data_IF_392931292626
#
_entry.id   IF_392931292626
#
_cell.length_a   1.000
_cell.length_b   1.000
_cell.length_c   1.000
_cell.angle_alpha   90.00
_cell.angle_beta   90.00
_cell.angle_gamma   90.00
#
_symmetry.space_group_name_H-M   'P 1'
#
loop_
_entity.id
_entity.type
_entity.pdbx_description
1 polymer ?
#
# COMPACT_ATOMS: atom_id res chain seq x y z
N UNK A 1 17.46 -0.41 21.73
CA UNK A 1 16.58 0.35 21.49
C UNK A 1 16.31 1.45 20.51
N UNK A 2 17.28 2.54 20.35
CA UNK A 2 17.24 3.70 19.53
C UNK A 2 17.44 3.22 18.04
N UNK A 3 18.20 2.02 17.70
CA UNK A 3 18.70 1.55 16.73
C UNK A 3 17.10 1.08 16.01
N UNK A 4 16.37 0.07 16.90
CA UNK A 4 15.41 -0.43 16.40
C UNK A 4 13.92 0.77 15.78
N UNK A 5 14.22 1.69 16.70
CA UNK A 5 13.09 2.93 16.52
C UNK A 5 13.83 3.66 15.01
N UNK A 6 14.88 3.39 14.96
CA UNK A 6 15.35 4.52 13.37
C UNK A 6 14.77 3.10 12.51
N UNK A 7 15.38 2.05 12.42
CA UNK A 7 15.42 0.70 11.47
C UNK A 7 13.50 0.63 11.31
N UNK A 8 12.55 1.29 12.27
CA UNK A 8 11.38 0.42 12.25
C UNK A 8 10.82 2.01 11.10
N UNK A 9 11.37 3.42 11.43
CA UNK A 9 10.80 4.44 10.22
C UNK A 9 11.44 4.52 9.09
N UNK A 10 12.75 4.02 9.34
CA UNK A 10 13.39 3.75 7.60
C UNK A 10 12.61 2.89 7.06
N UNK A 11 12.14 1.41 7.87
CA UNK A 11 11.55 0.33 6.91
C UNK A 11 10.41 1.67 6.64
N UNK A 12 9.46 1.54 7.54
CA UNK A 12 8.11 2.42 7.21
C UNK A 12 8.61 3.43 6.01
N UNK A 13 9.06 3.72 5.54
CA UNK A 13 9.20 5.52 4.70
C UNK A 13 9.36 4.78 3.73
N UNK A 14 10.90 3.54 3.58
CA UNK A 14 10.91 2.89 2.68
C UNK A 14 10.14 1.51 1.77
N UNK A 15 9.23 1.64 2.62
CA UNK A 15 7.69 0.87 2.14
C UNK A 15 6.40 1.69 1.42
N UNK A 16 6.88 3.20 1.53
CA UNK A 16 6.19 3.75 0.33
C UNK A 16 6.51 3.57 -1.32
N UNK A 17 8.30 3.72 -1.38
CA UNK A 17 8.75 2.76 -2.45
C UNK A 17 8.49 2.10 -3.02
N UNK A 18 8.51 1.02 -1.95
CA UNK A 18 8.18 -0.33 -2.45
C UNK A 18 6.70 -0.71 -2.97
N UNK A 19 5.54 0.26 -1.94
CA UNK A 19 4.46 -0.13 -2.95
C UNK A 19 4.57 0.14 -4.10
N UNK A 20 5.23 2.03 -4.77
CA UNK A 20 5.18 2.30 -5.75
C UNK A 20 5.55 1.44 -6.84
N UNK A 21 6.67 0.99 -6.81
CA UNK A 21 7.56 -0.20 -7.31
C UNK A 21 6.74 -1.71 -7.42
N UNK A 22 6.38 -1.88 -6.63
CA UNK A 22 5.49 -3.03 -7.08
C UNK A 22 3.91 -2.63 -7.70
N UNK A 23 3.65 -1.87 -7.43
CA UNK A 23 2.32 -1.48 -7.92
C UNK A 23 2.40 -0.83 -9.12
N UNK A 24 3.88 -0.21 -9.99
CA UNK A 24 3.69 0.11 -10.77
C UNK A 24 4.55 -0.98 -11.82
N UNK A 25 5.41 -2.05 -11.53
CA UNK A 25 6.03 -2.99 -12.14
C UNK A 25 5.76 -4.17 -11.65
N UNK A 26 5.30 -4.31 -10.65
CA UNK A 26 4.63 -6.00 -10.35
C UNK A 26 2.97 -6.07 -10.26
N UNK A 27 2.13 -5.29 -10.09
CA UNK A 27 1.03 -5.54 -9.72
C UNK A 27 0.45 -5.10 -11.31
N UNK A 28 1.04 -3.39 -12.20
CA UNK A 28 0.73 -3.43 -13.36
C UNK A 28 1.53 -4.25 -14.25
N UNK A 29 2.54 -4.94 -14.28
CA UNK A 29 2.87 -6.27 -14.97
C UNK A 29 2.46 -7.42 -15.32
N UNK A 30 3.82 -8.44 -14.39
CA UNK A 30 3.26 -9.93 -14.67
C UNK A 30 2.05 -10.10 -13.61
N UNK A 31 2.10 -9.71 -12.58
CA UNK A 31 1.28 -9.86 -11.63
C UNK A 31 -0.30 -8.97 -11.68
N UNK A 32 -0.86 -8.56 -13.32
CA UNK A 32 -1.66 -8.17 -13.50
C UNK A 32 -2.89 -9.05 -13.54
N UNK A 33 -2.99 -9.87 -13.50
CA UNK A 33 -4.44 -10.93 -13.25
C UNK A 33 -4.45 -11.19 -11.58
N UNK A 34 -3.90 -10.91 -11.06
CA UNK A 34 -3.96 -10.63 -9.49
C UNK A 34 -4.49 -8.94 -9.25
N UNK A 35 -4.57 -8.20 -10.07
CA UNK A 35 -4.51 -6.52 -9.69
C UNK A 35 -5.83 -6.04 -10.91
N UNK A 36 -6.41 -6.59 -11.98
CA UNK A 36 -7.12 -5.95 -12.82
C UNK A 36 -8.57 -6.07 -12.26
N UNK A 37 -9.03 -7.02 -11.91
CA UNK A 37 -10.00 -6.88 -10.66
C UNK A 37 -10.34 -5.45 -10.10
N UNK A 38 -9.59 -5.14 -9.35
CA UNK A 38 -9.55 -3.94 -8.45
C UNK A 38 -9.91 -2.44 -9.18
N UNK A 39 -9.13 -2.54 -10.54
CA UNK A 39 -9.28 -1.84 -11.24
C UNK A 39 -10.64 -1.68 -11.92
N UNK A 40 -10.96 -2.90 -12.12
CA UNK A 40 -12.63 -3.66 -13.33
C UNK A 40 -12.78 -4.65 -12.58
N UNK A 41 -13.76 -4.47 -11.37
CA UNK A 41 -14.21 -5.89 -10.65
C UNK A 41 -15.01 -6.20 -11.98
N UNK A 42 -15.17 -7.84 -11.99
CA UNK A 42 -15.17 -8.91 -12.94
C UNK A 42 -16.09 -10.36 -12.26
N UNK A 43 -15.88 -10.02 -11.39
CA UNK A 43 -17.34 -10.75 -10.26
C UNK A 43 -17.43 -10.35 -9.02
N UNK A 44 -18.44 -11.38 -8.65
CA UNK A 44 -19.81 -10.89 -7.60
C UNK A 44 -19.23 -11.10 -5.51
N UNK A 45 -17.83 -11.88 -5.92
CA UNK A 45 -17.48 -11.98 -4.33
C UNK A 45 -16.87 -10.16 -4.07
N UNK A 46 -17.00 -10.36 -2.73
CA UNK A 46 -16.29 -9.49 -1.44
C UNK A 46 -14.52 -9.02 -1.81
N UNK A 47 -14.24 -10.00 -1.91
CA UNK A 47 -12.68 -10.30 -1.74
C UNK A 47 -12.46 -10.39 -3.40
N UNK A 48 -11.20 -9.27 -3.34
CA UNK A 48 -10.66 -8.95 -4.65
C UNK A 48 -9.31 -9.92 -4.70
N UNK A 49 -8.62 -10.62 -6.03
CA UNK A 49 -7.74 -11.28 -6.01
C UNK A 49 -6.48 -10.28 -5.68
N UNK A 50 -6.38 -8.96 -5.38
CA UNK A 50 -5.84 -7.73 -5.37
C UNK A 50 -5.33 -8.12 -3.33
N UNK A 51 -6.06 -8.35 -2.92
CA UNK A 51 -6.16 -9.33 -1.72
C UNK A 51 -5.13 -9.68 -1.43
N UNK A 52 -5.12 -10.74 -2.30
CA UNK A 52 -3.45 -11.49 -2.20
C UNK A 52 -2.30 -10.70 -1.96
N UNK A 53 -1.80 -9.32 -2.29
CA UNK A 53 -0.57 -8.54 -1.98
C UNK A 53 -0.16 -8.06 -0.48
N UNK A 54 -2.13 -8.48 0.06
CA UNK A 54 -1.53 -8.02 1.72
C UNK A 54 -0.94 -9.34 2.47
N UNK A 55 -1.68 -10.64 1.50
CA UNK A 55 -1.21 -11.48 2.20
C UNK A 55 0.80 -12.03 2.09
N UNK A 56 0.76 -11.60 0.69
CA UNK A 56 2.22 -11.72 0.35
C UNK A 56 3.08 -10.76 1.35
N UNK A 57 2.98 -9.49 1.56
CA UNK A 57 3.46 -8.44 2.70
C UNK A 57 3.48 -9.08 3.94
N UNK A 58 2.09 -9.87 4.45
CA UNK A 58 1.92 -10.15 5.79
C UNK A 58 3.33 -11.18 6.15
N UNK A 59 3.29 -12.47 4.95
CA UNK A 59 4.24 -13.39 5.07
C UNK A 59 5.70 -12.75 5.23
N UNK A 60 6.32 -11.52 4.47
CA UNK A 60 7.51 -10.89 4.18
C UNK A 60 7.31 -10.55 5.79
N UNK A 61 6.30 -9.83 6.48
CA UNK A 61 6.69 -9.41 7.83
C UNK A 61 6.81 -10.19 8.76
N UNK A 62 6.08 -11.03 8.72
CA UNK A 62 5.77 -12.27 9.52
C UNK A 62 7.53 -13.44 9.41
N UNK A 63 7.91 -13.05 8.16
CA UNK A 63 9.54 -13.40 8.23
C UNK A 63 10.37 -12.80 8.78
N UNK A 64 10.41 -11.47 8.86
CA UNK A 64 11.08 -10.74 9.59
C UNK A 64 10.88 -11.21 11.56
N UNK A 65 9.83 -11.44 11.47
CA UNK A 65 9.59 -11.72 13.24
C UNK A 65 10.20 -13.01 13.05
N UNK A 66 9.85 -13.89 12.28
CA UNK A 66 10.81 -15.18 12.91
C UNK A 66 11.97 -14.88 13.08
N UNK A 67 12.40 -13.78 11.89
CA UNK A 67 14.07 -14.27 11.90
C UNK A 67 14.58 -13.78 12.98
N UNK A 68 13.45 -12.66 13.68
CA UNK A 68 14.43 -12.03 15.11
C UNK A 68 13.57 -13.20 16.24
N UNK A 69 12.72 -13.95 16.42
CA UNK A 69 12.57 -14.91 17.29
C UNK A 69 13.28 -15.78 17.20
N UNK A 70 14.29 -16.11 16.25
CA UNK A 70 15.16 -17.25 16.32
C UNK A 70 16.80 -16.72 16.48
N UNK A 71 16.42 -15.41 16.75
CA UNK A 71 18.09 -14.65 16.99
C UNK A 71 18.97 -14.84 15.70
N UNK A 72 18.13 -15.06 14.57
CA UNK A 72 19.03 -14.73 13.03
C UNK A 72 19.25 -13.19 12.57
N UNK A 73 18.23 -11.91 13.20
CA UNK A 73 18.43 -10.70 12.60
C UNK A 73 18.26 -9.88 13.84
N UNK A 74 18.75 -9.57 14.82
CA UNK A 74 18.37 -8.48 15.92
C UNK A 74 17.61 -7.50 15.46
N UNK A 75 17.56 -6.86 14.35
CA UNK A 75 16.63 -5.69 14.13
C UNK A 75 15.76 -5.92 13.37
N UNK A 76 15.11 -7.55 13.08
CA UNK A 76 14.20 -8.14 12.63
C UNK A 76 12.35 -7.57 12.80
N UNK A 77 12.65 -7.76 14.04
CA UNK A 77 11.16 -7.24 14.52
C UNK A 77 11.01 -5.67 14.33
N UNK A 78 12.06 -4.74 13.80
CA UNK A 78 11.54 -3.61 13.64
C UNK A 78 11.59 -3.08 12.41
N UNK A 79 12.07 -4.26 11.49
CA UNK A 79 12.01 -4.33 10.44
C UNK A 79 9.91 -4.81 9.51
N UNK A 80 10.04 -6.07 10.37
CA UNK A 80 8.81 -6.56 10.51
C UNK A 80 7.69 -5.52 11.10
N UNK A 81 8.19 -5.13 12.02
CA UNK A 81 7.06 -3.84 12.21
C UNK A 81 6.77 -2.74 11.26
N UNK A 82 7.56 -2.18 10.80
CA UNK A 82 7.77 -1.09 9.98
C UNK A 82 6.63 -1.55 8.30
N UNK A 83 6.92 -3.10 8.34
CA UNK A 83 6.20 -3.44 7.09
C UNK A 83 4.63 -3.29 7.47
N UNK A 84 4.58 -3.94 8.30
CA UNK A 84 2.78 -3.81 8.49
C UNK A 84 2.47 -2.72 9.30
N UNK A 85 3.14 -1.99 9.82
CA UNK A 85 2.57 -0.73 10.25
C UNK A 85 2.14 0.14 8.57
N UNK A 86 3.17 0.10 7.87
CA UNK A 86 3.01 0.68 6.25
C UNK A 86 1.54 0.16 5.57
N UNK A 87 1.79 -1.15 5.45
CA UNK A 87 0.23 -2.40 5.36
C UNK A 87 -0.90 -1.78 6.00
N UNK A 88 -0.87 -1.12 7.40
CA UNK A 88 -2.05 -1.28 7.87
C UNK A 88 -2.14 0.41 7.28
N UNK A 89 -1.46 1.19 7.43
CA UNK A 89 -1.53 2.69 7.06
C UNK A 89 -1.66 2.43 5.24
N UNK A 90 -1.71 1.80 4.34
CA UNK A 90 -2.29 1.56 3.14
C UNK A 90 -3.51 1.06 3.17
N UNK A 91 -3.83 -0.16 3.52
CA UNK A 91 -5.15 -0.48 3.75
C UNK A 91 -5.86 0.09 4.60
N UNK A 92 -5.83 1.34 5.59
CA UNK A 92 -6.78 2.10 5.76
C UNK A 92 -6.66 3.22 5.06
N UNK A 93 -5.87 3.73 4.16
CA UNK A 93 -6.26 4.94 3.41
C UNK A 93 -6.53 4.00 2.10
N UNK A 94 -6.45 3.23 1.51
CA UNK A 94 -6.57 2.41 0.10
C UNK A 94 -8.30 1.77 0.25
N UNK A 95 -8.18 0.72 0.74
CA UNK A 95 -9.56 -0.10 1.31
C UNK A 95 -10.44 0.51 1.72
N UNK A 96 -10.42 1.39 2.73
CA UNK A 96 -10.94 1.99 3.82
C UNK A 96 -11.39 3.50 3.72
N UNK A 97 -10.33 4.01 3.75
CA UNK A 97 -10.93 5.40 3.24
C UNK A 97 -11.01 5.62 1.45
N UNK A 98 -10.42 5.26 0.65
CA UNK A 98 -10.74 5.42 -0.53
C UNK A 98 -11.76 5.19 -1.71
N UNK A 99 -11.48 3.40 -1.36
CA UNK A 99 -12.33 2.75 -2.16
C UNK A 99 -13.49 2.08 -1.00
N UNK A 100 -13.68 2.22 0.06
CA UNK A 100 -14.65 2.23 0.84
C UNK A 100 -15.41 0.83 0.95
N UNK A 101 -14.39 0.00 0.68
CA UNK A 101 -14.76 -1.51 1.03
C UNK A 101 -15.18 -1.95 2.72
N UNK A 102 -14.98 -0.84 3.45
CA UNK A 102 -15.30 -0.78 4.80
C UNK A 102 -16.26 0.65 4.62
N UNK A 103 -17.59 0.91 5.30
CA UNK A 103 -17.64 2.41 5.36
C UNK A 103 -17.21 3.26 6.49
N UNK A 104 -15.73 3.14 6.83
CA UNK A 104 -15.51 3.89 7.94
C UNK A 104 -14.87 5.41 6.97
N UNK A 105 -14.78 6.67 7.72
CA UNK A 105 -13.32 8.10 7.19
C UNK A 105 -14.69 8.54 6.20
N UNK A 106 -15.54 8.09 5.32
CA UNK A 106 -15.69 8.26 4.11
C UNK A 106 -16.15 10.18 3.96
N UNK A 107 -16.47 10.82 5.21
CA UNK A 107 -16.92 12.02 5.43
C UNK A 107 -15.52 12.81 5.56
N UNK A 108 -14.23 12.06 5.48
CA UNK A 108 -12.56 12.83 5.82
C UNK A 108 -12.51 13.48 4.83
N UNK A 109 -12.35 15.18 4.86
CA UNK A 109 -13.04 15.90 3.28
C UNK A 109 -11.89 17.23 3.83
N UNK A 110 -10.37 16.75 4.75
CA UNK A 110 -9.15 17.60 4.74
C UNK A 110 -8.33 17.77 3.20
N UNK A 111 -7.27 18.78 3.24
CA UNK A 111 -6.70 19.05 2.48
C UNK A 111 -6.25 17.57 1.49
N UNK A 112 -5.51 16.79 2.53
CA UNK A 112 -4.84 15.56 2.53
C UNK A 112 -5.32 14.58 1.72
N UNK A 113 -6.67 14.36 2.62
CA UNK A 113 -7.53 13.07 2.05
C UNK A 113 -8.09 13.61 0.63
N UNK A 114 -8.72 14.82 0.75
CA UNK A 114 -8.64 15.29 -1.20
C UNK A 114 -7.66 14.50 -2.26
N UNK A 115 -6.48 15.35 -1.92
CA UNK A 115 -5.20 15.01 -2.53
C UNK A 115 -4.79 13.58 -2.76
N UNK A 116 -5.40 12.62 -2.10
CA UNK A 116 -4.90 10.98 -1.54
C UNK A 116 -6.31 10.80 -2.92
N UNK A 117 -7.54 11.11 -2.57
CA UNK A 117 -8.24 10.50 -3.30
C UNK A 117 -8.39 11.07 -4.98
N UNK A 118 -7.95 12.35 -5.34
CA UNK A 118 -8.20 12.32 -6.26
C UNK A 118 -6.97 12.00 -6.87
N UNK A 119 -5.49 11.39 -6.80
CA UNK A 119 -4.49 11.07 -7.49
C UNK A 119 -4.69 9.52 -7.72
N UNK A 120 -5.60 8.94 -6.51
CA UNK A 120 -5.98 7.21 -6.83
C UNK A 120 -7.52 7.18 -7.68
N UNK A 121 -7.90 7.89 -7.92
CA UNK A 121 -8.89 8.22 -9.14
C UNK A 121 -8.24 8.35 -10.43
N UNK A 122 -6.87 9.16 -10.51
CA UNK A 122 -6.38 9.65 -11.61
C UNK A 122 -5.68 8.16 -11.52
N UNK A 123 -4.79 7.79 -11.36
CA UNK A 123 -4.30 5.80 -11.32
C UNK A 123 -5.53 5.01 -11.89
N UNK A 124 -6.58 5.11 -11.08
CA UNK A 124 -7.24 4.11 -12.11
C UNK A 124 -8.19 4.17 -12.79
N UNK A 125 -8.25 5.73 -13.64
CA UNK A 125 -8.50 6.49 -14.83
C UNK A 125 -7.86 5.42 -16.27
N UNK A 126 -6.35 5.10 -15.55
CA UNK A 126 -5.52 4.89 -16.51
C UNK A 126 -4.90 3.35 -16.13
N UNK A 127 -5.59 2.37 -17.12
CA UNK A 127 -5.38 0.79 -16.41
C UNK A 127 -4.20 0.52 -16.56
N UNK A 128 -3.08 0.99 -17.65
CA UNK A 128 -2.00 1.03 -18.35
C UNK A 128 -0.22 1.28 -17.63
N UNK A 129 0.83 0.77 -17.55
CA UNK A 129 2.02 1.18 -16.74
C UNK A 129 2.45 2.48 -17.21
N UNK A 130 2.22 2.39 -18.61
CA UNK A 130 2.66 3.77 -19.57
C UNK A 130 1.94 5.31 -19.39
N UNK A 131 1.01 5.16 -19.55
CA UNK A 131 0.23 5.97 -18.95
C UNK A 131 -0.59 6.79 -17.56
N UNK A 132 -0.52 5.42 -16.70
CA UNK A 132 -1.02 5.44 -15.14
C UNK A 132 0.13 6.56 -14.75
N UNK A 133 -0.22 7.00 -13.64
CA UNK A 133 -0.26 8.21 -13.02
C UNK A 133 -0.22 8.06 -11.35
N UNK A 134 0.76 8.44 -10.64
CA UNK A 134 0.15 8.20 -8.94
C UNK A 134 0.36 6.75 -8.19
N UNK A 135 1.44 5.59 -8.46
CA UNK A 135 1.35 4.20 -8.02
C UNK A 135 1.81 4.22 -6.80
N UNK A 136 1.75 5.53 -6.05
CA UNK A 136 2.04 5.62 -4.71
C UNK A 136 0.95 5.71 -3.90
N UNK A 137 1.29 5.27 -2.49
CA UNK A 137 0.13 5.38 -1.41
C UNK A 137 -0.06 6.72 -0.92
N UNK A 138 0.67 7.08 0.00
CA UNK A 138 0.53 8.08 1.12
C UNK A 138 1.06 9.33 0.69
N UNK A 139 2.03 9.10 -0.48
CA UNK A 139 2.40 10.22 -1.01
C UNK A 139 2.38 10.15 -2.73
N UNK A 140 1.73 11.64 -2.60
CA UNK A 140 1.08 12.06 -3.85
C UNK A 140 1.78 13.24 -4.18
N UNK A 141 1.84 13.31 -5.68
CA UNK A 141 2.25 14.11 -6.13
C UNK A 141 1.72 16.11 -6.07
N UNK A 142 2.19 17.26 -6.22
CA UNK A 142 1.77 18.19 -5.21
C UNK A 142 0.53 19.12 -6.21
N UNK A 143 0.85 18.54 -7.60
CA UNK A 143 -0.33 19.05 -8.47
C UNK A 143 -1.73 18.84 -8.13
N UNK A 144 -2.14 17.47 -7.19
CA UNK A 144 -3.40 16.96 -6.09
C UNK A 144 -3.33 18.04 -5.13
N UNK A 145 -2.81 18.56 -4.40
CA UNK A 145 -2.93 19.50 -3.57
C UNK A 145 -3.80 20.83 -3.97
N UNK A 146 -3.66 21.19 -5.20
CA UNK A 146 -4.14 22.49 -5.51
C UNK A 146 -5.92 22.18 -5.90
N UNK A 147 -6.70 22.94 -5.87
CA UNK A 147 -7.94 22.93 -5.88
C UNK A 147 -8.59 22.37 -7.16
#
# INVERSE_FOLDING_TARGET
MWIHILVFFLTFCFMEFMAWFSHKFIMHGFLWSLHADHHKKDHDSWFERNDAFFIIYAVISIGFFLLWQYDILEIGLAIGLGIFAYGLAYFLVHDIFIHQRFKLFRNANNRYAKAVRRAHKMHHKHIGKEEGECFGMLLVPFKYFKK
#
